data_IF_494067854539
#
_entry.id   IF_494067854539
#
_cell.length_a   1.000
_cell.length_b   1.000
_cell.length_c   1.000
_cell.angle_alpha   90.00
_cell.angle_beta   90.00
_cell.angle_gamma   90.00
#
_symmetry.space_group_name_H-M   'P 1'
#
loop_
_entity.id
_entity.type
_entity.pdbx_description
1 polymer ?
#
# COMPACT_ATOMS: atom_id res chain seq x y z
N UNK A 1 -75.38 -45.38 19.60
CA UNK A 1 -75.06 -44.58 18.79
C UNK A 1 -74.18 -43.84 19.96
N UNK A 2 -72.81 -43.16 19.17
CA UNK A 2 -71.75 -42.61 19.92
C UNK A 2 -70.72 -42.29 18.82
N UNK A 3 -70.81 -41.28 17.98
CA UNK A 3 -69.98 -40.59 17.30
C UNK A 3 -68.46 -39.80 17.56
N UNK A 4 -67.23 -40.46 17.40
CA UNK A 4 -66.64 -39.02 17.67
C UNK A 4 -64.68 -39.49 17.45
N UNK A 5 -64.45 -39.88 15.88
CA UNK A 5 -63.40 -39.56 15.53
C UNK A 5 -61.95 -38.79 15.97
N UNK A 6 -60.85 -39.56 16.02
CA UNK A 6 -59.95 -39.34 16.52
C UNK A 6 -58.69 -38.66 15.85
N UNK A 7 -58.17 -37.35 15.38
CA UNK A 7 -57.84 -36.87 14.52
C UNK A 7 -56.34 -36.57 14.85
N UNK A 8 -55.27 -37.05 14.22
CA UNK A 8 -54.12 -36.06 14.14
C UNK A 8 -52.95 -36.10 15.40
N UNK A 9 -52.16 -37.25 15.38
CA UNK A 9 -50.90 -36.71 16.23
C UNK A 9 -49.76 -36.86 14.81
N UNK A 10 -49.68 -35.63 14.64
CA UNK A 10 -48.41 -36.03 13.43
C UNK A 10 -48.28 -34.20 13.23
N UNK A 11 -48.14 -33.05 14.72
CA UNK A 11 -47.67 -32.17 14.12
C UNK A 11 -46.72 -31.60 15.15
N UNK A 12 -46.58 -32.11 16.09
CA UNK A 12 -45.08 -31.71 17.29
C UNK A 12 -43.51 -32.40 17.05
N UNK A 13 -43.55 -33.12 15.75
CA UNK A 13 -42.49 -33.06 15.75
C UNK A 13 -41.29 -32.45 14.85
N UNK A 14 -42.10 -31.46 13.95
CA UNK A 14 -41.25 -30.80 12.27
C UNK A 14 -40.99 -29.45 13.36
N UNK A 15 -41.96 -29.01 14.33
CA UNK A 15 -41.40 -27.75 14.98
C UNK A 15 -40.15 -27.42 15.45
N UNK A 16 -39.37 -28.44 16.18
CA UNK A 16 -38.42 -28.22 16.89
C UNK A 16 -37.02 -28.49 15.86
N UNK A 17 -37.16 -29.15 14.79
CA UNK A 17 -36.24 -29.37 13.98
C UNK A 17 -35.47 -28.20 13.11
N UNK A 18 -36.33 -27.02 13.60
CA UNK A 18 -36.55 -25.89 12.23
C UNK A 18 -35.90 -24.66 12.92
N UNK A 19 -36.26 -25.07 14.52
CA UNK A 19 -35.58 -24.16 15.60
C UNK A 19 -34.66 -24.09 15.71
N UNK A 20 -33.72 -25.35 15.78
CA UNK A 20 -32.43 -26.02 15.86
C UNK A 20 -31.48 -25.25 14.62
N UNK A 21 -32.32 -25.53 13.22
CA UNK A 21 -31.47 -25.11 11.94
C UNK A 21 -31.11 -23.67 12.23
N UNK A 22 -32.13 -22.43 12.47
CA UNK A 22 -32.23 -21.17 12.24
C UNK A 22 -31.09 -20.50 14.01
N UNK A 23 -30.53 -21.47 14.06
CA UNK A 23 -29.83 -20.71 15.79
C UNK A 23 -28.59 -20.85 14.82
N UNK A 24 -28.06 -21.83 14.16
CA UNK A 24 -27.17 -21.97 13.58
C UNK A 24 -26.42 -21.06 12.15
N UNK A 25 -27.21 -20.56 12.13
CA UNK A 25 -26.70 -19.61 10.71
C UNK A 25 -26.23 -18.60 11.32
N UNK A 26 -26.55 -17.65 12.46
CA UNK A 26 -25.83 -16.19 12.76
C UNK A 26 -24.86 -16.33 13.20
N UNK A 27 -23.89 -17.63 14.22
CA UNK A 27 -22.96 -17.80 14.70
C UNK A 27 -21.82 -18.07 14.03
N UNK A 28 -22.02 -18.42 12.35
CA UNK A 28 -21.07 -18.82 11.54
C UNK A 28 -20.45 -17.10 10.83
N UNK A 29 -21.77 -16.13 10.41
CA UNK A 29 -21.71 -15.06 9.96
C UNK A 29 -21.21 -14.15 11.14
N UNK A 30 -21.02 -14.02 12.31
CA UNK A 30 -19.73 -13.23 13.31
C UNK A 30 -18.93 -13.76 13.22
N UNK A 31 -18.04 -14.98 12.93
CA UNK A 31 -16.66 -15.02 13.11
C UNK A 31 -15.62 -14.91 12.03
N UNK A 32 -16.48 -14.41 10.56
CA UNK A 32 -15.89 -14.25 9.39
C UNK A 32 -15.90 -12.47 10.01
N UNK A 33 -16.85 -11.98 10.41
CA UNK A 33 -16.59 -10.33 10.79
C UNK A 33 -15.70 -10.13 11.81
N UNK A 34 -14.56 -10.45 12.58
CA UNK A 34 -13.44 -9.92 13.13
C UNK A 34 -12.15 -10.73 12.99
N UNK A 35 -12.19 -11.20 11.24
CA UNK A 35 -10.17 -10.53 10.92
C UNK A 35 -9.98 -9.69 10.92
N UNK A 36 -9.19 -8.93 11.51
CA UNK A 36 -8.66 -7.71 11.92
C UNK A 36 -7.56 -8.05 10.52
N UNK A 37 -7.44 -7.37 9.55
CA UNK A 37 -6.24 -7.14 8.99
C UNK A 37 -4.73 -7.26 9.35
N UNK A 38 -3.84 -8.61 9.26
CA UNK A 38 -2.87 -8.75 9.81
C UNK A 38 -1.57 -7.69 9.58
N UNK A 39 -0.80 -7.39 10.76
CA UNK A 39 0.23 -6.99 10.33
C UNK A 39 1.02 -6.88 9.29
N UNK A 40 1.16 -8.16 8.74
CA UNK A 40 1.52 -8.14 7.31
C UNK A 40 0.84 -7.77 6.23
N UNK A 41 -0.36 -7.74 5.96
CA UNK A 41 -1.21 -6.99 5.09
C UNK A 41 -1.49 -6.08 5.18
N UNK A 42 -1.25 -4.70 6.49
CA UNK A 42 -1.18 -3.63 6.68
C UNK A 42 0.12 -2.85 5.95
N UNK A 43 1.20 -4.23 6.52
CA UNK A 43 2.52 -3.47 6.00
C UNK A 43 2.38 -3.37 3.90
N UNK A 44 2.38 -4.46 3.45
CA UNK A 44 1.91 -4.74 2.56
C UNK A 44 1.11 -3.33 1.96
N UNK A 45 -0.23 -3.09 2.61
CA UNK A 45 -1.07 -1.93 1.85
C UNK A 45 -0.17 -0.29 2.50
N UNK A 46 0.31 -0.48 3.49
CA UNK A 46 1.52 0.57 3.50
C UNK A 46 2.55 0.67 2.43
N UNK A 47 3.33 0.09 2.15
CA UNK A 47 4.21 0.26 1.05
C UNK A 47 3.76 0.73 -0.11
N UNK A 48 2.54 0.16 -0.37
CA UNK A 48 1.50 0.22 -1.70
C UNK A 48 0.96 1.67 -1.64
N UNK A 49 0.58 2.25 -0.29
CA UNK A 49 0.05 3.42 0.01
C UNK A 49 1.07 4.33 -0.22
N UNK A 50 2.35 4.14 0.52
CA UNK A 50 3.58 5.05 -0.18
C UNK A 50 4.33 4.86 -1.63
N UNK A 51 4.40 4.09 -1.63
CA UNK A 51 4.73 4.10 -3.91
C UNK A 51 3.54 4.78 -4.59
N UNK A 52 2.14 4.69 -3.98
CA UNK A 52 1.20 5.74 -4.83
C UNK A 52 1.86 7.12 -4.40
N UNK A 53 1.37 7.06 -3.19
CA UNK A 53 1.94 8.54 -3.29
C UNK A 53 3.06 9.52 -3.38
N UNK A 54 4.24 8.99 -3.50
CA UNK A 54 5.30 9.14 -3.97
C UNK A 54 5.68 9.16 -5.23
N UNK A 55 4.43 8.16 -6.06
CA UNK A 55 4.32 8.52 -8.11
C UNK A 55 3.33 9.68 -7.97
N UNK A 56 2.14 9.87 -7.51
CA UNK A 56 1.64 10.92 -7.62
C UNK A 56 1.95 12.43 -7.00
N UNK A 57 3.24 12.42 -5.97
CA UNK A 57 3.67 13.49 -5.72
C UNK A 57 5.02 13.93 -6.43
N UNK A 58 5.83 12.43 -7.70
CA UNK A 58 6.55 13.20 -8.00
C UNK A 58 5.93 13.67 -9.67
N UNK A 59 4.95 12.97 -9.60
CA UNK A 59 4.54 13.34 -11.00
C UNK A 59 3.70 15.09 -10.90
N UNK A 60 2.95 15.10 -9.81
CA UNK A 60 2.69 16.70 -9.76
C UNK A 60 3.54 18.11 -9.82
N UNK A 61 4.91 17.70 -9.51
CA UNK A 61 6.57 18.70 -9.29
C UNK A 61 6.98 18.91 -10.77
N UNK A 62 6.38 17.74 -11.57
CA UNK A 62 6.31 18.19 -12.98
C UNK A 62 8.69 18.63 -13.37
N UNK A 63 9.23 17.64 -12.77
CA UNK A 63 10.11 17.57 -12.91
C UNK A 63 10.31 17.00 -14.28
N UNK A 64 11.73 17.45 -15.32
CA UNK A 64 11.81 17.11 -16.35
C UNK A 64 12.75 15.86 -16.63
N UNK A 65 13.86 16.01 -15.93
CA UNK A 65 14.78 15.05 -16.07
C UNK A 65 14.58 13.93 -14.91
N UNK A 66 15.19 12.67 -15.37
CA UNK A 66 15.32 11.45 -15.08
C UNK A 66 15.85 11.22 -13.50
N UNK A 67 17.19 12.31 -12.66
CA UNK A 67 17.94 12.42 -12.21
C UNK A 67 17.42 13.29 -10.92
N UNK A 68 16.63 14.18 -11.65
CA UNK A 68 15.94 14.92 -10.24
C UNK A 68 14.62 13.84 -10.19
N UNK A 69 14.17 13.14 -10.47
CA UNK A 69 12.88 11.98 -9.89
C UNK A 69 13.87 11.36 -9.15
N UNK A 70 14.84 10.61 -9.25
CA UNK A 70 15.33 9.30 -8.71
C UNK A 70 15.71 10.09 -7.83
N UNK A 71 16.67 11.18 -7.74
CA UNK A 71 17.14 11.86 -6.18
C UNK A 71 15.72 12.29 -4.91
N UNK A 72 15.06 13.14 -5.64
CA UNK A 72 13.55 13.36 -4.60
C UNK A 72 13.13 12.23 -4.38
N UNK A 73 13.29 11.23 -4.74
CA UNK A 73 12.33 9.71 -4.75
C UNK A 73 13.57 9.00 -3.18
N UNK A 74 14.87 8.64 -3.41
CA UNK A 74 15.57 8.56 -2.38
C UNK A 74 15.53 9.58 -1.19
N UNK A 75 15.19 10.62 -1.32
CA UNK A 75 15.11 11.62 -0.20
C UNK A 75 14.14 11.52 0.56
N UNK A 76 12.64 10.23 0.46
CA UNK A 76 11.53 10.01 0.70
C UNK A 76 12.54 8.85 1.74
N UNK A 77 11.38 8.71 2.86
CA UNK A 77 12.14 7.45 3.99
C UNK A 77 11.25 6.44 3.60
N UNK A 78 12.21 5.30 3.63
CA UNK A 78 11.92 4.18 3.54
C UNK A 78 11.50 3.88 1.98
N UNK A 79 12.49 4.78 1.05
CA UNK A 79 12.44 4.73 -0.39
C UNK A 79 13.84 4.07 -0.69
N UNK A 80 13.81 3.59 -1.94
CA UNK A 80 15.21 3.09 -2.51
C UNK A 80 15.49 3.05 -3.80
N UNK A 81 15.90 3.45 -4.80
CA UNK A 81 15.62 3.76 -5.87
C UNK A 81 16.97 2.37 -6.10
N UNK A 82 16.38 1.65 -7.33
CA UNK A 82 17.06 0.52 -7.91
C UNK A 82 17.43 0.35 -9.20
N UNK A 83 16.75 1.23 -10.76
CA UNK A 83 16.96 1.68 -11.73
C UNK A 83 15.76 2.60 -11.95
N UNK A 84 17.02 3.55 -12.22
CA UNK A 84 16.16 4.82 -13.28
C UNK A 84 16.59 4.35 -15.41
N UNK A 85 15.08 4.74 -15.73
CA UNK A 85 15.22 4.80 -17.33
C UNK A 85 14.57 5.67 -18.25
N UNK A 86 14.79 6.15 -19.08
CA UNK A 86 14.43 7.29 -20.17
C UNK A 86 15.36 8.18 -18.99
N UNK A 87 15.28 9.18 -20.21
CA UNK A 87 15.99 10.67 -20.30
C UNK A 87 15.36 12.07 -19.25
N UNK A 88 14.69 12.16 -20.35
CA UNK A 88 13.51 13.65 -20.41
C UNK A 88 11.74 12.94 -20.50
N UNK A 89 11.18 13.54 -19.54
CA UNK A 89 9.61 13.13 -19.56
C UNK A 89 8.95 13.33 -20.89
N UNK A 90 9.23 14.58 -21.62
CA UNK A 90 8.96 14.93 -22.58
C UNK A 90 9.18 14.02 -24.05
N UNK A 91 10.36 13.47 -23.88
CA UNK A 91 11.00 13.17 -25.08
C UNK A 91 11.19 11.36 -25.50
N UNK A 92 10.50 10.81 -24.22
CA UNK A 92 10.21 9.34 -24.03
C UNK A 92 9.28 8.87 -22.73
N UNK A 93 9.30 9.61 -21.67
CA UNK A 93 8.76 9.49 -20.23
C UNK A 93 10.28 8.71 -19.49
N UNK A 94 9.75 8.99 -18.44
CA UNK A 94 10.96 8.42 -17.25
C UNK A 94 10.23 7.46 -16.55
N UNK A 95 11.01 6.08 -16.40
CA UNK A 95 10.73 4.98 -15.62
C UNK A 95 11.62 4.73 -14.38
N UNK A 96 11.17 4.73 -13.13
CA UNK A 96 11.99 4.18 -12.15
C UNK A 96 11.55 3.04 -11.32
N UNK A 97 12.48 2.43 -10.90
CA UNK A 97 12.09 1.12 -10.25
C UNK A 97 12.93 1.73 -8.35
N UNK A 98 11.44 1.72 -7.68
CA UNK A 98 11.83 1.64 -6.58
C UNK A 98 11.44 0.77 -5.40
N UNK A 99 12.12 0.11 -4.50
CA UNK A 99 11.47 -0.50 -3.32
C UNK A 99 11.41 0.17 -1.99
N UNK A 100 10.06 0.04 -1.85
CA UNK A 100 9.43 0.67 -0.61
C UNK A 100 9.24 -0.15 0.52
N UNK A 101 10.09 0.08 1.49
CA UNK A 101 9.56 -0.28 2.71
C UNK A 101 8.20 0.22 3.17
N UNK A 102 6.96 -0.98 3.38
CA UNK A 102 6.18 -0.91 4.26
C UNK A 102 6.06 -1.06 5.41
N UNK A 103 5.02 -0.44 6.72
CA UNK A 103 5.31 -0.83 8.53
C UNK A 103 3.86 -1.38 8.50
N UNK A 104 3.52 -2.54 9.44
CA UNK A 104 2.55 -2.70 9.47
C UNK A 104 2.13 -3.08 11.05
N UNK A 105 1.28 -2.55 11.67
CA UNK A 105 0.95 -2.43 12.90
C UNK A 105 -0.32 -3.60 13.14
N UNK A 106 -0.56 -4.77 13.99
CA UNK A 106 -2.06 -5.09 13.60
C UNK A 106 -3.19 -3.89 14.46
N UNK A 107 -3.71 -3.87 13.66
CA UNK A 107 -5.30 -3.34 13.64
C UNK A 107 -6.09 -3.88 14.44
N UNK A 108 -7.12 -3.78 15.51
CA UNK A 108 -7.86 -4.75 15.85
C UNK A 108 -9.26 -3.58 16.83
N UNK A 109 -10.27 -3.69 16.24
CA UNK A 109 -11.79 -3.03 16.54
C UNK A 109 -11.19 -1.87 18.02
N UNK A 110 -11.05 -3.14 18.96
CA UNK A 110 -10.61 -1.95 20.46
C UNK A 110 -9.43 -1.49 20.66
N UNK A 111 -7.98 -1.04 20.12
CA UNK A 111 -6.91 -0.86 20.15
C UNK A 111 -6.99 0.51 19.09
N UNK A 112 -7.78 0.81 18.29
CA UNK A 112 -7.27 1.69 17.14
C UNK A 112 -5.48 1.48 16.50
N UNK A 113 -5.50 2.15 15.54
CA UNK A 113 -4.34 2.35 14.72
C UNK A 113 -3.12 2.57 15.83
N UNK A 114 -3.05 1.69 16.79
CA UNK A 114 -1.97 2.23 17.87
C UNK A 114 -0.18 1.86 16.78
N UNK A 115 0.21 3.41 16.26
CA UNK A 115 1.54 3.57 15.69
C UNK A 115 2.51 3.41 16.95
N UNK A 116 2.51 3.14 18.04
CA UNK A 116 3.21 3.54 18.93
C UNK A 116 3.87 2.22 19.72
N UNK A 117 5.17 2.29 18.96
CA UNK A 117 6.26 1.18 19.17
C UNK A 117 6.92 0.93 17.82
N UNK A 118 7.91 -0.10 17.96
CA UNK A 118 8.42 -0.62 16.75
C UNK A 118 7.24 -1.31 15.92
N UNK A 119 7.29 -1.19 14.73
CA UNK A 119 6.40 -1.73 13.73
C UNK A 119 6.25 -3.56 13.34
N UNK A 120 5.45 -4.58 14.08
CA UNK A 120 4.76 -5.51 14.70
C UNK A 120 5.75 -6.46 12.72
N UNK A 121 5.52 -5.72 11.92
CA UNK A 121 5.45 -5.94 10.48
C UNK A 121 6.25 -5.08 9.42
N UNK A 122 7.19 -5.30 8.67
CA UNK A 122 7.83 -4.93 7.48
C UNK A 122 7.59 -5.46 6.34
N UNK A 123 7.47 -4.74 5.40
CA UNK A 123 7.52 -5.57 4.33
C UNK A 123 8.04 -4.90 2.94
N UNK A 124 8.83 -5.84 2.17
CA UNK A 124 10.13 -4.51 0.80
C UNK A 124 9.32 -4.80 -0.10
N UNK A 125 8.73 -3.96 -0.97
CA UNK A 125 7.89 -4.38 -1.97
C UNK A 125 8.46 -3.18 -3.01
N UNK A 126 8.36 -3.46 -4.43
CA UNK A 126 9.24 -2.88 -5.31
C UNK A 126 7.76 -2.54 -6.36
N UNK A 127 8.25 -1.38 -6.83
CA UNK A 127 6.99 -0.58 -7.63
C UNK A 127 7.54 0.26 -9.09
N UNK A 128 7.33 0.08 -9.92
CA UNK A 128 7.55 0.76 -11.36
C UNK A 128 6.96 2.36 -11.51
N UNK A 129 7.41 3.29 -11.11
CA UNK A 129 7.11 4.57 -11.68
C UNK A 129 7.37 5.17 -12.81
N UNK A 130 5.90 5.64 -13.54
CA UNK A 130 6.23 6.03 -15.17
C UNK A 130 5.62 7.65 -15.48
N UNK A 131 6.29 8.68 -15.87
CA UNK A 131 6.39 9.65 -15.78
C UNK A 131 6.40 10.08 -17.48
N UNK A 132 5.25 10.43 -17.84
CA UNK A 132 5.50 11.26 -18.91
C UNK A 132 5.08 10.09 -20.44
N UNK A 133 4.97 9.29 -20.24
CA UNK A 133 5.25 7.58 -21.56
C UNK A 133 3.46 7.62 -22.03
N UNK A 134 3.40 7.64 -23.29
CA UNK A 134 2.28 7.19 -24.21
C UNK A 134 1.63 5.86 -23.65
N UNK A 135 0.19 6.54 -23.69
CA UNK A 135 -0.76 5.31 -22.81
C UNK A 135 -0.44 4.70 -21.73
N UNK A 136 0.09 5.56 -20.60
CA UNK A 136 0.54 5.17 -18.90
C UNK A 136 -0.18 6.47 -18.42
N UNK A 137 -0.99 6.14 -16.83
CA UNK A 137 -1.22 7.10 -16.00
C UNK A 137 -0.15 8.08 -15.48
N UNK A 138 -0.07 9.12 -15.41
CA UNK A 138 0.88 9.98 -14.84
C UNK A 138 1.00 9.86 -13.85
N UNK A 139 2.35 9.29 -13.12
CA UNK A 139 2.38 9.04 -11.39
C UNK A 139 1.75 7.78 -11.27
N UNK A 140 1.70 6.88 -11.59
CA UNK A 140 1.10 5.57 -11.06
C UNK A 140 1.91 4.89 -10.90
N UNK A 141 2.20 4.11 -9.44
CA UNK A 141 2.68 2.86 -8.93
C UNK A 141 2.02 1.54 -9.77
N UNK A 142 3.57 1.14 -10.13
CA UNK A 142 2.41 -0.29 -10.78
C UNK A 142 3.36 -1.24 -10.10
N UNK A 143 3.44 -2.58 -8.85
CA UNK A 143 3.64 -3.28 -8.54
C UNK A 143 4.40 -4.10 -9.05
N UNK A 144 6.06 -4.52 -9.00
CA UNK A 144 7.00 -4.84 -10.09
C UNK A 144 7.76 -6.20 -8.82
N UNK A 145 8.38 -6.99 -9.21
CA UNK A 145 9.45 -8.20 -9.22
C UNK A 145 10.85 -7.12 -8.18
N UNK A 146 11.06 -7.43 -7.52
CA UNK A 146 11.92 -6.81 -6.57
C UNK A 146 13.45 -7.74 -7.05
N UNK A 147 14.10 -7.13 -8.23
CA UNK A 147 15.70 -7.55 -8.74
C UNK A 147 16.44 -7.45 -7.36
N UNK A 148 17.03 -8.73 -7.41
CA UNK A 148 18.41 -9.18 -6.81
C UNK A 148 19.37 -8.12 -6.83
N UNK A 149 19.48 -6.52 -7.59
CA UNK A 149 19.99 -5.64 -7.66
C UNK A 149 20.22 -4.54 -6.43
N UNK A 150 21.32 -3.97 -5.99
CA UNK A 150 21.48 -2.81 -5.06
C UNK A 150 21.38 -2.09 -5.38
N UNK A 151 20.38 -0.76 -4.25
CA UNK A 151 20.29 0.58 -4.28
C UNK A 151 20.88 1.61 -5.34
N UNK A 152 20.97 2.00 -6.59
CA UNK A 152 21.31 3.45 -6.56
C UNK A 152 21.70 4.51 -5.03
N UNK A 153 23.05 4.65 -5.47
CA UNK A 153 23.39 5.93 -4.29
C UNK A 153 23.69 6.66 -5.18
N UNK A 154 23.07 8.19 -4.75
CA UNK A 154 23.17 9.42 -4.94
C UNK A 154 23.93 10.47 -4.11
N UNK A 155 24.73 10.90 -4.96
CA UNK A 155 25.80 11.55 -4.13
C UNK A 155 24.93 12.96 -3.44
N UNK A 156 24.99 13.32 -1.77
CA UNK A 156 24.30 14.21 -1.04
C UNK A 156 24.54 15.42 -1.90
N UNK A 157 23.49 16.31 -1.92
CA UNK A 157 23.95 17.69 -2.45
C UNK A 157 25.19 18.16 -1.74
N UNK A 158 25.86 18.35 -2.37
CA UNK A 158 26.73 19.76 -1.98
C UNK A 158 26.08 21.05 -1.69
N UNK A 159 25.30 20.56 -0.17
CA UNK A 159 24.78 22.41 -0.06
C UNK A 159 26.20 23.31 0.19
N UNK A 160 27.44 23.35 -0.05
CA UNK A 160 28.22 23.67 0.69
C UNK A 160 29.45 24.51 -0.68
N UNK A 161 29.49 24.59 -1.80
CA UNK A 161 30.00 25.30 -2.49
C UNK A 161 29.71 25.81 -3.23
N UNK A 162 28.68 26.14 -3.36
CA UNK A 162 28.07 27.43 -4.54
C UNK A 162 27.38 28.85 -3.77
N UNK A 163 27.77 28.83 -2.72
CA UNK A 163 27.31 29.78 -1.74
C UNK A 163 28.45 30.79 -1.39
N UNK A 164 29.97 30.95 -2.03
CA UNK A 164 31.06 31.93 -1.18
C UNK A 164 31.56 32.31 -2.78
N UNK A 165 31.50 31.94 -4.01
CA UNK A 165 32.27 32.48 -5.28
C UNK A 165 31.14 33.70 -5.83
N UNK A 166 30.41 34.03 -5.60
CA UNK A 166 29.42 34.76 -6.11
C UNK A 166 29.39 36.11 -5.38
N UNK A 167 29.94 36.54 -4.16
CA UNK A 167 30.55 37.71 -3.17
C UNK A 167 31.66 38.46 -3.41
N UNK A 168 32.47 38.41 -4.94
CA UNK A 168 33.04 39.11 -4.79
C UNK A 168 32.37 40.78 -5.15
N UNK A 169 32.75 41.80 -4.17
CA UNK A 169 32.22 42.73 -4.30
C UNK A 169 33.66 43.45 -5.01
N UNK A 170 33.49 44.35 -6.26
CA UNK A 170 34.55 45.05 -7.29
C UNK A 170 34.69 46.13 -6.05
N UNK A 171 36.17 46.46 -6.02
CA UNK A 171 36.82 47.43 -5.26
C UNK A 171 38.62 47.53 -5.10
#
# INVERSE_FOLDING_TARGET
MGIRTTNSVAGGLAIFAVAAALLAVPVWLFTGLFDGTGAPENAEADATRRATALGDQLARMRLSGVAEHARLAVEQPGVQVLRTEGVDRAVGGVSLLVRVTGEGWRSNWMTGDRRSGPPEATALRCFTLEFGKPGRPEGGAHPTACPDTSPLTFPAPTSATEARQNVQPTG
#
